data_IF_355001231352
#
_entry.id   IF_355001231352
#
_cell.length_a   1.000
_cell.length_b   1.000
_cell.length_c   1.000
_cell.angle_alpha   90.00
_cell.angle_beta   90.00
_cell.angle_gamma   90.00
#
_symmetry.space_group_name_H-M   'P 1'
#
loop_
_entity.id
_entity.type
_entity.pdbx_description
1 polymer ?
#
# COMPACT_ATOMS: atom_id res chain seq x y z
N UNK A 1 -44.04 -8.88 -14.50
CA UNK A 1 -43.19 -9.38 -15.52
C UNK A 1 -43.00 -7.89 -15.90
N UNK A 2 -41.51 -7.41 -15.37
CA UNK A 2 -40.79 -6.17 -15.67
C UNK A 2 -39.57 -6.07 -14.90
N UNK A 3 -39.06 -7.14 -14.11
CA UNK A 3 -38.18 -7.10 -12.99
C UNK A 3 -36.44 -6.89 -13.85
N UNK A 4 -36.19 -5.94 -14.04
CA UNK A 4 -34.96 -5.58 -14.93
C UNK A 4 -33.94 -5.66 -14.11
N UNK A 5 -33.08 -6.93 -14.81
CA UNK A 5 -31.89 -7.56 -14.76
C UNK A 5 -30.55 -6.76 -14.46
N UNK A 6 -30.81 -5.66 -13.96
CA UNK A 6 -29.47 -5.26 -13.52
C UNK A 6 -29.02 -5.93 -12.29
N UNK A 7 -28.25 -7.05 -12.37
CA UNK A 7 -27.58 -7.49 -11.21
C UNK A 7 -26.33 -6.62 -10.68
N UNK A 8 -26.58 -5.55 -9.96
CA UNK A 8 -26.03 -5.04 -9.22
C UNK A 8 -25.16 -5.51 -7.87
N UNK A 9 -23.98 -5.65 -7.96
CA UNK A 9 -23.39 -6.55 -6.57
C UNK A 9 -23.82 -6.10 -5.25
N UNK A 10 -24.59 -6.75 -4.69
CA UNK A 10 -25.39 -6.61 -3.00
C UNK A 10 -23.96 -5.78 -2.18
N UNK A 11 -22.76 -5.34 -2.51
CA UNK A 11 -21.92 -4.89 -1.95
C UNK A 11 -21.50 -3.45 -1.94
N UNK A 12 -22.23 -2.85 -3.10
CA UNK A 12 -22.05 -1.31 -3.25
C UNK A 12 -22.73 -0.22 -2.45
N UNK A 13 -23.82 -0.93 -2.30
CA UNK A 13 -24.73 0.15 -0.40
C UNK A 13 -24.84 -0.38 0.32
N UNK A 14 -23.84 -0.57 1.33
CA UNK A 14 -23.55 -1.36 2.94
C UNK A 14 -22.19 -0.23 3.53
N UNK A 15 -22.63 0.54 4.43
CA UNK A 15 -21.24 1.00 4.69
C UNK A 15 -19.68 0.78 4.26
N UNK A 16 -18.94 1.23 3.67
CA UNK A 16 -17.80 0.65 3.77
C UNK A 16 -16.93 0.65 4.58
N UNK A 17 -16.44 -0.33 5.22
CA UNK A 17 -16.09 -0.87 6.21
C UNK A 17 -14.81 -0.87 6.15
N UNK A 18 -13.97 0.79 6.12
CA UNK A 18 -12.58 1.03 6.44
C UNK A 18 -11.92 -0.13 7.23
N UNK A 19 -12.55 -1.05 8.31
CA UNK A 19 -11.49 -1.90 9.10
C UNK A 19 -11.33 -2.53 8.13
N UNK A 20 -11.31 -3.06 6.99
CA UNK A 20 -11.19 -4.18 6.53
C UNK A 20 -9.95 -3.55 5.28
N UNK A 21 -8.76 -3.25 5.80
CA UNK A 21 -7.74 -3.03 5.33
C UNK A 21 -7.28 -3.97 4.32
N UNK A 22 -7.15 -4.13 3.22
CA UNK A 22 -6.35 -5.47 2.64
C UNK A 22 -5.10 -5.38 3.00
N UNK A 23 -5.32 -7.05 3.74
CA UNK A 23 -4.12 -7.55 4.36
C UNK A 23 -2.91 -7.34 3.34
N UNK A 24 -2.17 -6.83 3.36
CA UNK A 24 -1.11 -6.75 2.32
C UNK A 24 -0.10 -7.76 2.12
N UNK A 25 -0.35 -8.53 1.43
CA UNK A 25 1.01 -9.74 1.34
C UNK A 25 2.73 -8.86 1.83
N UNK A 26 2.45 -7.91 1.35
CA UNK A 26 3.55 -7.08 1.08
C UNK A 26 3.36 -5.89 2.14
N UNK A 27 3.77 -5.99 3.77
CA UNK A 27 3.57 -5.05 4.58
C UNK A 27 4.91 -4.65 5.00
N UNK A 28 5.38 -3.74 4.43
CA UNK A 28 6.59 -2.97 4.67
C UNK A 28 6.64 -2.39 6.04
N UNK A 29 6.87 -3.27 6.92
CA UNK A 29 7.49 -2.58 8.80
C UNK A 29 7.91 -1.40 8.02
N UNK A 30 7.53 0.06 8.87
CA UNK A 30 8.41 1.18 9.06
C UNK A 30 10.00 1.08 9.05
N UNK A 31 10.61 0.47 9.65
CA UNK A 31 12.03 -0.31 9.73
C UNK A 31 12.68 -0.69 8.55
N UNK A 32 11.81 -1.24 7.60
CA UNK A 32 12.44 -1.30 6.31
C UNK A 32 12.93 0.18 5.76
N UNK A 33 11.93 1.18 5.76
CA UNK A 33 11.78 1.97 5.09
C UNK A 33 13.08 2.92 5.62
N UNK A 34 13.35 3.05 7.03
CA UNK A 34 14.27 3.33 7.71
C UNK A 34 15.58 3.41 7.64
N UNK A 35 15.29 1.74 7.16
CA UNK A 35 16.89 1.39 6.47
C UNK A 35 17.53 1.63 5.06
N UNK A 36 16.47 1.73 4.56
CA UNK A 36 16.76 2.25 2.89
C UNK A 36 16.92 3.62 2.93
N UNK A 37 16.65 4.37 3.56
CA UNK A 37 17.14 6.00 4.06
C UNK A 37 18.35 6.10 4.29
N UNK A 38 18.83 5.54 5.53
CA UNK A 38 20.14 5.28 5.98
C UNK A 38 20.69 4.93 4.71
N UNK A 39 20.47 3.19 4.15
CA UNK A 39 21.58 3.51 3.00
C UNK A 39 21.30 4.44 1.91
N UNK A 40 20.78 5.13 1.54
CA UNK A 40 20.77 6.95 0.39
C UNK A 40 21.79 7.65 1.07
N UNK A 41 22.02 7.31 2.52
CA UNK A 41 22.62 8.40 3.12
C UNK A 41 23.62 7.81 3.02
N UNK A 42 24.29 7.26 3.29
CA UNK A 42 25.79 6.43 3.27
C UNK A 42 26.26 6.13 1.63
N UNK A 43 25.26 5.91 0.77
CA UNK A 43 25.95 6.26 -0.71
C UNK A 43 26.33 7.23 -0.92
N UNK A 44 25.35 8.21 -0.66
CA UNK A 44 25.48 9.44 -1.29
C UNK A 44 26.83 10.38 -0.39
N UNK A 45 27.56 9.97 1.17
CA UNK A 45 28.68 10.49 1.40
C UNK A 45 29.83 9.50 0.76
N UNK A 46 29.63 8.26 0.90
CA UNK A 46 30.30 7.24 0.11
C UNK A 46 30.96 8.09 -1.49
N UNK A 47 29.78 8.38 -2.07
CA UNK A 47 30.59 8.60 -3.99
C UNK A 47 31.28 10.19 -3.54
N UNK A 48 31.36 10.93 -2.76
CA UNK A 48 32.62 12.10 -3.08
C UNK A 48 33.61 11.66 -2.12
N UNK A 49 33.68 10.85 -1.08
CA UNK A 49 34.94 10.18 -0.97
C UNK A 49 35.56 9.10 -1.56
N UNK A 50 35.31 8.43 -2.49
CA UNK A 50 35.51 7.66 -3.60
C UNK A 50 36.30 8.77 -4.88
N UNK A 51 35.32 9.58 -5.01
CA UNK A 51 35.75 10.03 -6.30
C UNK A 51 36.11 11.52 -5.68
#
# INVERSE_FOLDING_TARGET
>A
MADTSINVPSGFGGLMRFGEEYESQFNLKPIHVMGFVILIIAFRIFLPVLF
#
